data_IF_968701352620
#
_entry.id   IF_968701352620
#
_cell.length_a   1.000
_cell.length_b   1.000
_cell.length_c   1.000
_cell.angle_alpha   90.00
_cell.angle_beta   90.00
_cell.angle_gamma   90.00
#
_symmetry.space_group_name_H-M   'P 1'
#
loop_
_entity.id
_entity.type
_entity.pdbx_description
1 polymer ?
#
# COMPACT_ATOMS: atom_id res chain seq x y z
N UNK A 1 -2.63 -21.38 30.75
CA UNK A 1 -4.35 -22.20 31.06
C UNK A 1 -5.03 -21.57 31.28
N UNK A 2 -6.28 -20.92 30.48
CA UNK A 2 -6.67 -19.46 31.08
C UNK A 2 -8.04 -20.28 31.31
N UNK A 3 -9.25 -20.33 32.56
CA UNK A 3 -10.65 -20.78 32.73
C UNK A 3 -11.42 -18.88 32.04
N UNK A 4 -12.86 -19.82 31.45
CA UNK A 4 -13.88 -18.60 31.59
C UNK A 4 -14.96 -18.79 31.38
N UNK A 5 -15.92 -17.99 31.83
CA UNK A 5 -17.63 -18.96 31.68
C UNK A 5 -18.31 -18.75 30.45
N UNK A 6 -19.10 -19.44 30.00
CA UNK A 6 -19.93 -19.85 28.51
C UNK A 6 -20.23 -17.85 28.04
N UNK A 7 -20.88 -17.72 29.53
CA UNK A 7 -21.40 -16.31 29.30
C UNK A 7 -20.56 -15.26 28.85
N UNK A 8 -19.23 -15.05 29.84
CA UNK A 8 -18.03 -14.32 29.44
C UNK A 8 -17.65 -14.67 28.29
N UNK A 9 -17.29 -15.91 27.68
CA UNK A 9 -16.90 -15.99 26.18
C UNK A 9 -17.37 -15.82 25.54
N UNK A 10 -19.15 -15.90 25.42
CA UNK A 10 -20.21 -15.09 24.68
C UNK A 10 -20.07 -13.71 23.97
N UNK A 11 -19.72 -13.06 25.68
CA UNK A 11 -19.47 -11.71 25.70
C UNK A 11 -18.45 -11.07 24.81
N UNK A 12 -17.34 -11.87 25.29
CA UNK A 12 -15.92 -11.52 24.78
C UNK A 12 -15.24 -12.40 23.17
N UNK A 13 -16.25 -13.29 22.98
CA UNK A 13 -15.28 -13.91 22.31
C UNK A 13 -14.48 -13.26 21.15
N UNK A 14 -14.68 -12.43 20.58
CA UNK A 14 -13.73 -11.34 19.68
C UNK A 14 -12.92 -11.29 20.38
N UNK A 15 -12.68 -10.33 21.35
CA UNK A 15 -11.37 -9.93 22.04
C UNK A 15 -10.79 -11.17 22.83
N UNK A 16 -11.04 -12.73 22.89
CA UNK A 16 -10.66 -13.79 23.04
C UNK A 16 -9.61 -13.99 21.83
N UNK A 17 -10.12 -13.91 20.97
CA UNK A 17 -9.81 -15.04 19.80
C UNK A 17 -8.52 -14.34 19.27
N UNK A 18 -8.78 -12.63 19.50
CA UNK A 18 -7.83 -11.90 18.67
C UNK A 18 -6.39 -11.95 19.96
N UNK A 19 -6.28 -12.07 21.03
CA UNK A 19 -5.43 -12.27 21.97
C UNK A 19 -5.00 -13.47 22.29
N UNK A 20 -5.42 -14.34 21.60
CA UNK A 20 -5.11 -15.76 21.89
C UNK A 20 -3.86 -16.28 21.17
N UNK A 21 -2.58 -16.83 21.71
CA UNK A 21 -1.34 -16.54 21.11
C UNK A 21 -1.37 -17.90 19.89
N UNK A 22 -0.79 -18.23 19.36
CA UNK A 22 -0.69 -19.71 18.91
C UNK A 22 -0.47 -20.50 19.48
N UNK A 23 -1.12 -21.81 19.52
CA UNK A 23 -1.08 -23.13 20.34
C UNK A 23 -1.56 -22.54 21.77
N UNK A 24 -1.73 -21.37 22.27
CA UNK A 24 -2.64 -20.88 23.80
C UNK A 24 -3.86 -21.75 24.09
N UNK A 25 -4.32 -21.93 24.65
CA UNK A 25 -5.45 -22.68 25.39
C UNK A 25 -6.31 -21.83 26.67
N UNK A 26 -7.73 -21.53 26.09
CA UNK A 26 -8.95 -21.25 27.02
C UNK A 26 -9.83 -22.14 27.19
N UNK A 27 -9.92 -22.31 28.58
CA UNK A 27 -11.08 -23.47 28.31
C UNK A 27 -12.45 -22.54 28.82
N UNK A 28 -13.73 -23.41 27.95
CA UNK A 28 -14.84 -22.53 28.81
C UNK A 28 -15.62 -23.74 29.06
N UNK A 29 -16.19 -23.20 30.39
CA UNK A 29 -17.29 -24.03 31.22
C UNK A 29 -18.14 -23.29 31.78
N UNK A 30 -19.62 -24.68 31.80
CA UNK A 30 -20.74 -24.07 32.05
C UNK A 30 -20.95 -24.73 33.42
N UNK A 31 -21.66 -24.10 34.43
CA UNK A 31 -21.93 -24.29 35.32
C UNK A 31 -20.40 -25.17 36.26
N UNK A 32 -19.07 -24.53 36.07
CA UNK A 32 -18.23 -24.56 36.57
C UNK A 32 -17.60 -26.67 36.35
N UNK A 33 -18.56 -26.61 35.40
CA UNK A 33 -17.92 -27.79 34.12
C UNK A 33 -17.22 -27.42 32.97
N UNK A 34 -16.17 -27.68 33.07
CA UNK A 34 -15.35 -27.79 31.04
C UNK A 34 -16.17 -28.45 30.35
N UNK A 35 -16.42 -27.56 29.30
CA UNK A 35 -17.60 -27.92 28.32
C UNK A 35 -16.61 -27.37 26.92
N UNK A 36 -15.68 -26.79 26.56
CA UNK A 36 -15.18 -26.29 25.74
C UNK A 36 -13.65 -26.22 25.73
N UNK A 37 -13.25 -26.11 24.76
CA UNK A 37 -11.80 -25.45 24.31
C UNK A 37 -11.49 -24.58 23.72
N UNK A 38 -11.04 -23.13 23.51
CA UNK A 38 -10.54 -21.97 22.41
C UNK A 38 -9.12 -22.63 21.80
N UNK A 39 -8.39 -22.85 21.29
CA UNK A 39 -6.73 -23.16 20.85
C UNK A 39 -6.63 -22.07 19.71
N UNK A 40 -5.30 -21.15 20.16
CA UNK A 40 -5.02 -20.20 18.89
C UNK A 40 -4.48 -20.73 17.85
N UNK A 41 -4.90 -21.04 16.51
CA UNK A 41 -4.41 -21.32 15.32
C UNK A 41 -3.36 -20.86 15.03
N UNK A 42 -1.92 -21.60 14.75
CA UNK A 42 -1.04 -21.17 14.05
C UNK A 42 -1.03 -21.07 12.57
N UNK A 43 -0.85 -19.69 12.36
CA UNK A 43 -0.90 -19.15 10.64
C UNK A 43 -0.07 -19.71 10.05
N UNK A 44 -1.02 -20.44 8.69
CA UNK A 44 -0.29 -21.70 7.60
C UNK A 44 0.98 -20.30 7.54
N UNK A 45 2.42 -21.31 6.95
CA UNK A 45 3.49 -20.86 7.44
C UNK A 45 3.51 -20.44 5.84
N UNK A 46 3.67 -19.11 5.32
CA UNK A 46 3.41 -18.93 3.80
C UNK A 46 5.11 -19.25 3.29
N UNK A 47 4.85 -20.06 2.27
CA UNK A 47 5.94 -20.57 1.55
C UNK A 47 6.63 -19.42 0.82
N UNK A 48 8.26 -19.50 0.62
CA UNK A 48 8.54 -18.69 0.19
C UNK A 48 8.29 -18.78 -1.26
N UNK A 49 8.23 -17.24 -2.44
CA UNK A 49 8.14 -17.71 -3.48
C UNK A 49 9.02 -18.41 -4.20
N UNK A 50 8.61 -19.11 -4.81
CA UNK A 50 9.50 -19.91 -6.35
C UNK A 50 9.82 -19.07 -7.50
N UNK A 51 10.89 -18.69 -7.50
CA UNK A 51 11.00 -17.95 -9.18
C UNK A 51 10.88 -19.08 -9.84
N UNK A 52 10.26 -18.17 -10.75
CA UNK A 52 9.43 -19.20 -12.13
C UNK A 52 8.26 -20.10 -11.39
N UNK A 53 7.26 -19.87 -10.54
CA UNK A 53 6.06 -20.20 -10.37
C UNK A 53 5.11 -20.25 -10.89
N UNK A 54 5.17 -19.05 -11.85
CA UNK A 54 3.89 -18.01 -12.75
C UNK A 54 4.50 -17.98 -13.85
N UNK A 55 5.90 -18.73 -14.47
CA UNK A 55 6.27 -18.96 -15.37
C UNK A 55 5.14 -19.96 -16.36
N UNK A 56 4.48 -19.48 -17.50
CA UNK A 56 3.41 -19.95 -18.21
C UNK A 56 2.48 -19.86 -17.88
N UNK A 57 1.71 -19.53 -16.74
CA UNK A 57 0.43 -19.46 -15.54
C UNK A 57 -0.10 -18.19 -16.51
N UNK A 58 0.67 -17.42 -17.17
CA UNK A 58 -0.26 -15.85 -17.15
C UNK A 58 0.27 -15.79 -18.93
N UNK A 59 -1.04 -15.80 -19.33
CA UNK A 59 -1.20 -15.46 -21.05
C UNK A 59 -1.79 -14.10 -21.34
N UNK A 60 -0.75 -13.33 -21.89
CA UNK A 60 -1.51 -11.58 -22.22
C UNK A 60 -1.90 -12.04 -23.05
N UNK A 61 -3.53 -12.15 -23.43
CA UNK A 61 -3.92 -12.32 -24.91
C UNK A 61 -4.12 -10.93 -25.84
N UNK A 62 -3.17 -10.73 -26.82
CA UNK A 62 -2.58 -9.78 -27.49
C UNK A 62 -4.07 -9.82 -28.18
N UNK A 63 -4.42 -8.76 -28.19
CA UNK A 63 -5.97 -8.13 -28.62
C UNK A 63 -4.75 -7.23 -29.65
N UNK A 64 -4.66 -7.23 -30.77
CA UNK A 64 -3.90 -6.10 -31.49
C UNK A 64 -4.64 -4.66 -31.42
N UNK A 65 -5.95 -4.72 -32.17
CA UNK A 65 -6.74 -3.82 -31.69
C UNK A 65 -6.65 -2.54 -30.38
N UNK A 66 -5.85 -3.01 -29.39
CA UNK A 66 -6.02 -1.52 -27.94
C UNK A 66 -4.80 -1.31 -28.15
N UNK A 67 -3.45 -1.92 -29.06
CA UNK A 67 -2.25 -1.48 -29.32
C UNK A 67 -2.09 -0.03 -29.89
N UNK A 68 -2.38 -0.01 -30.69
CA UNK A 68 -1.80 1.50 -31.59
C UNK A 68 -1.69 2.58 -30.86
N UNK A 69 -3.08 2.47 -29.91
CA UNK A 69 -3.46 4.04 -28.76
C UNK A 69 -2.84 4.24 -27.98
N UNK A 70 -2.27 2.70 -27.59
CA UNK A 70 -0.88 2.90 -26.44
C UNK A 70 0.58 3.14 -27.15
N UNK A 71 0.32 2.63 -28.68
CA UNK A 71 1.69 2.91 -28.69
C UNK A 71 2.18 4.63 -29.11
N UNK A 72 0.92 5.11 -29.33
CA UNK A 72 1.10 6.66 -29.75
C UNK A 72 1.81 7.11 -28.40
N UNK A 73 1.65 6.52 -27.65
CA UNK A 73 1.73 7.11 -26.02
C UNK A 73 3.04 7.14 -25.81
N UNK A 74 4.09 5.98 -26.42
CA UNK A 74 5.37 5.60 -26.27
C UNK A 74 6.24 6.28 -27.30
N UNK A 75 5.81 7.06 -28.69
CA UNK A 75 6.51 7.55 -29.08
C UNK A 75 6.86 9.03 -28.60
N UNK A 76 8.45 9.19 -28.85
CA UNK A 76 9.44 10.00 -28.10
C UNK A 76 9.17 11.29 -28.97
N UNK A 77 8.15 12.36 -28.37
CA UNK A 77 8.42 13.66 -28.86
C UNK A 77 9.24 14.48 -27.80
N UNK A 78 10.04 15.09 -28.84
CA UNK A 78 10.97 15.52 -28.33
C UNK A 78 10.89 16.72 -27.13
N UNK A 79 11.78 17.37 -26.44
CA UNK A 79 10.97 18.39 -25.47
C UNK A 79 10.57 19.44 -25.54
N UNK A 80 10.97 19.80 -26.65
CA UNK A 80 10.22 21.26 -27.27
C UNK A 80 8.97 21.34 -28.01
N UNK A 81 8.69 19.90 -28.39
CA UNK A 81 7.14 19.34 -29.22
C UNK A 81 6.46 19.23 -27.85
N UNK A 82 6.69 18.29 -26.82
CA UNK A 82 5.75 18.48 -25.77
C UNK A 82 5.37 19.63 -25.32
N UNK A 83 6.41 20.82 -24.62
CA UNK A 83 6.48 22.01 -24.17
C UNK A 83 5.60 22.27 -25.16
N UNK A 84 5.47 23.01 -26.36
CA UNK A 84 4.34 23.50 -27.27
C UNK A 84 3.28 23.31 -27.18
N UNK A 85 3.03 21.96 -26.92
CA UNK A 85 1.57 20.69 -26.87
C UNK A 85 1.03 21.40 -25.49
N UNK A 86 1.50 21.39 -24.33
CA UNK A 86 1.34 21.65 -23.05
C UNK A 86 1.47 23.69 -22.81
N UNK A 87 1.40 24.08 -24.37
CA UNK A 87 1.70 25.50 -23.29
C UNK A 87 2.19 26.19 -22.92
N UNK A 88 3.48 25.17 -22.51
CA UNK A 88 4.39 25.89 -21.72
C UNK A 88 6.08 26.09 -22.37
N UNK A 89 6.51 27.56 -22.22
CA UNK A 89 7.68 28.16 -22.13
C UNK A 89 8.66 26.79 -21.64
N UNK A 90 9.92 26.73 -22.37
CA UNK A 90 10.89 26.42 -21.87
C UNK A 90 11.39 27.44 -21.19
N UNK A 91 11.92 27.33 -19.88
CA UNK A 91 12.61 28.31 -19.36
C UNK A 91 14.09 28.25 -19.19
N UNK A 92 15.20 29.39 -19.85
CA UNK A 92 16.31 28.27 -20.04
C UNK A 92 17.26 28.80 -18.34
N UNK A 93 16.65 29.53 -17.48
CA UNK A 93 17.10 29.73 -16.12
C UNK A 93 15.99 29.95 -15.38
N UNK A 94 16.63 29.41 -14.04
CA UNK A 94 15.81 29.56 -12.79
C UNK A 94 15.17 31.03 -12.35
N UNK A 95 16.13 31.81 -12.81
CA UNK A 95 15.51 33.38 -12.21
C UNK A 95 14.13 33.75 -13.21
N UNK A 96 14.10 33.58 -14.56
CA UNK A 96 12.95 33.78 -15.62
C UNK A 96 11.62 32.91 -14.77
N UNK A 97 12.43 31.75 -13.93
CA UNK A 97 10.75 31.14 -13.91
C UNK A 97 9.89 31.81 -12.16
N UNK A 98 11.15 32.43 -11.49
CA UNK A 98 10.86 33.42 -9.97
C UNK A 98 9.61 34.29 -10.94
N UNK A 99 9.68 34.81 -11.67
CA UNK A 99 8.50 36.03 -12.29
C UNK A 99 8.81 36.98 -11.32
N UNK A 100 6.92 37.34 -10.78
CA UNK A 100 7.06 38.33 -9.81
C UNK A 100 7.05 37.81 -8.33
N UNK A 101 7.62 37.03 -7.96
CA UNK A 101 8.11 36.41 -6.70
C UNK A 101 7.91 37.78 -6.07
N UNK A 102 6.60 37.56 -4.75
CA UNK A 102 6.62 38.64 -3.54
C UNK A 102 8.03 38.73 -2.82
N UNK A 103 8.71 40.27 -2.78
CA UNK A 103 9.84 40.70 -2.47
C UNK A 103 9.93 40.32 -0.81
N UNK A 104 8.82 40.17 -0.43
CA UNK A 104 8.17 39.55 1.20
C UNK A 104 9.07 38.43 1.82
N UNK A 105 8.93 37.52 0.86
CA UNK A 105 9.01 36.27 0.36
C UNK A 105 10.02 35.28 -0.27
N UNK A 106 11.17 34.65 0.71
CA UNK A 106 12.05 34.46 0.18
C UNK A 106 12.02 32.88 -0.36
N UNK A 107 12.24 33.15 -1.71
CA UNK A 107 12.69 31.59 -2.38
C UNK A 107 13.45 30.43 -1.95
N UNK A 108 14.01 30.86 -1.43
CA UNK A 108 15.19 29.86 -0.72
C UNK A 108 14.47 29.01 0.44
N UNK A 109 14.15 29.95 0.91
CA UNK A 109 13.50 29.70 2.36
C UNK A 109 12.41 28.95 2.42
N UNK A 110 11.26 29.03 0.81
CA UNK A 110 10.21 27.93 0.67
C UNK A 110 10.60 27.18 -0.09
N UNK A 111 11.81 27.11 -0.95
CA UNK A 111 12.47 25.37 -1.04
C UNK A 111 12.79 24.62 -0.21
N UNK A 112 13.31 25.12 0.81
CA UNK A 112 14.34 24.44 1.89
C UNK A 112 12.65 24.10 2.39
N UNK A 113 11.64 24.53 2.99
CA UNK A 113 10.29 24.11 3.47
C UNK A 113 10.17 22.55 2.32
N UNK A 114 9.72 22.77 1.32
CA UNK A 114 9.65 21.73 0.73
C UNK A 114 10.58 20.77 0.68
N UNK A 115 12.04 20.80 0.84
CA UNK A 115 13.09 19.73 0.57
C UNK A 115 12.80 18.80 2.01
N UNK A 116 12.54 19.68 3.21
CA UNK A 116 12.36 19.39 4.27
C UNK A 116 11.02 18.36 4.38
N UNK A 117 9.68 18.43 3.74
CA UNK A 117 8.71 17.99 4.40
C UNK A 117 8.68 16.86 3.18
N UNK A 118 9.73 16.58 2.36
CA UNK A 118 10.23 15.12 1.30
C UNK A 118 10.92 14.33 2.05
N UNK A 119 11.72 14.82 3.36
CA UNK A 119 12.43 13.70 4.07
C UNK A 119 11.30 12.93 4.73
#
# INVERSE_FOLDING_TARGET
MTTVSIEEAAGKLSELIHQLKPGEEVIITENDQAVAKLVGQTPPRRTPRQKGSAKGKLVIPAKEEELDEWLDFWQQKSIDEFAREQKVQPVPSLDELSGDWPEEDSLDEFLAFIREGRR
#
